data_IF_088366220346
#
_entry.id   IF_088366220346
#
_cell.length_a   1.000
_cell.length_b   1.000
_cell.length_c   1.000
_cell.angle_alpha   90.00
_cell.angle_beta   90.00
_cell.angle_gamma   90.00
#
_symmetry.space_group_name_H-M   'P 1'
#
loop_
_entity.id
_entity.type
_entity.pdbx_description
1 polymer ?
#
# COMPACT_ATOMS: atom_id res chain seq x y z
N UNK A 1 -5.87 17.76 25.92
CA UNK A 1 -6.45 16.64 26.22
C UNK A 1 -5.81 15.10 26.18
N UNK A 2 -6.12 14.08 27.15
CA UNK A 2 -5.24 12.95 27.05
C UNK A 2 -6.19 12.32 26.47
N UNK A 3 -5.94 11.15 25.93
CA UNK A 3 -6.58 9.70 25.67
C UNK A 3 -6.33 9.37 26.63
N UNK A 4 -7.98 8.48 26.79
CA UNK A 4 -7.83 7.12 28.18
C UNK A 4 -7.56 5.97 26.87
N UNK A 5 -6.51 4.96 28.23
CA UNK A 5 -6.53 3.89 27.35
C UNK A 5 -7.55 3.23 26.72
N UNK A 6 -8.90 3.40 27.60
CA UNK A 6 -9.90 2.77 26.73
C UNK A 6 -10.12 3.23 25.21
N UNK A 7 -10.35 4.46 25.23
CA UNK A 7 -10.57 5.32 24.37
C UNK A 7 -9.87 5.00 22.92
N UNK A 8 -8.33 4.63 23.02
CA UNK A 8 -7.68 4.31 22.38
C UNK A 8 -7.55 2.76 22.15
N UNK A 9 -7.87 1.84 22.61
CA UNK A 9 -8.35 0.36 22.53
C UNK A 9 -9.62 0.10 21.60
N UNK A 10 -10.59 1.24 21.72
CA UNK A 10 -11.54 1.41 21.47
C UNK A 10 -11.75 1.45 19.78
N UNK A 11 -11.19 2.76 19.56
CA UNK A 11 -9.97 2.89 18.42
C UNK A 11 -9.89 2.23 17.65
N UNK A 12 -9.02 1.43 17.99
CA UNK A 12 -8.24 0.37 17.53
C UNK A 12 -9.01 -0.88 17.14
N UNK A 13 -10.37 -1.74 18.36
CA UNK A 13 -11.12 -2.06 17.92
C UNK A 13 -11.97 -2.15 16.65
N UNK A 14 -12.73 -0.96 16.60
CA UNK A 14 -12.90 -0.12 15.54
C UNK A 14 -12.79 -0.31 13.95
N UNK A 15 -10.99 -0.15 14.49
CA UNK A 15 -10.24 -0.25 12.91
C UNK A 15 -10.15 -1.56 12.05
N UNK A 16 -9.79 -1.97 13.08
CA UNK A 16 -9.87 -3.85 12.98
C UNK A 16 -11.01 -4.51 12.50
N UNK A 17 -11.88 -3.51 12.71
CA UNK A 17 -13.38 -4.12 11.98
C UNK A 17 -13.69 -3.55 10.84
N UNK A 18 -12.59 -2.93 10.01
CA UNK A 18 -12.90 -2.23 8.58
C UNK A 18 -13.46 -0.62 8.56
N UNK A 19 -13.82 -0.16 9.86
CA UNK A 19 -13.99 0.89 10.20
C UNK A 19 -13.04 2.07 9.20
N UNK A 20 -13.90 3.22 8.71
CA UNK A 20 -13.06 4.08 8.08
C UNK A 20 -12.74 5.25 9.10
N UNK A 21 -11.84 6.02 9.48
CA UNK A 21 -11.29 7.20 9.94
C UNK A 21 -12.41 8.23 10.52
N UNK A 22 -13.35 8.60 9.57
CA UNK A 22 -14.05 9.51 9.05
C UNK A 22 -15.70 9.03 10.71
N UNK A 23 -15.64 7.40 10.21
CA UNK A 23 -16.68 7.17 10.46
C UNK A 23 -16.17 6.59 12.36
N UNK A 24 -15.46 6.56 12.55
CA UNK A 24 -14.69 6.39 13.86
C UNK A 24 -14.62 7.24 14.34
N UNK A 25 -14.29 8.52 13.98
CA UNK A 25 -14.41 10.19 14.52
C UNK A 25 -15.52 10.31 14.96
N UNK A 26 -16.87 10.30 14.25
CA UNK A 26 -18.16 10.43 13.83
C UNK A 26 -19.05 9.69 15.23
N UNK A 27 -18.61 8.08 15.24
CA UNK A 27 -19.05 7.32 16.10
C UNK A 27 -18.51 7.68 17.83
N UNK A 28 -17.09 8.17 17.38
CA UNK A 28 -16.69 8.16 19.35
C UNK A 28 -16.55 9.84 19.71
N UNK A 29 -17.45 10.90 18.97
CA UNK A 29 -16.97 12.28 19.29
C UNK A 29 -15.85 12.96 19.06
N UNK A 30 -15.15 12.11 18.29
CA UNK A 30 -13.27 12.45 18.40
C UNK A 30 -13.45 13.35 17.23
N UNK A 31 -12.02 14.11 17.28
CA UNK A 31 -11.66 14.63 15.91
C UNK A 31 -10.70 13.74 15.04
N UNK A 32 -10.88 13.94 13.46
CA UNK A 32 -10.17 12.64 12.43
C UNK A 32 -8.78 13.18 13.20
N UNK A 33 -7.93 14.00 12.86
CA UNK A 33 -6.89 13.65 13.26
C UNK A 33 -6.28 12.77 14.59
N UNK A 34 -7.30 12.93 15.47
CA UNK A 34 -6.98 12.27 16.27
C UNK A 34 -6.86 10.94 16.39
N UNK A 35 -7.88 10.50 16.07
CA UNK A 35 -8.21 8.76 15.70
C UNK A 35 -7.04 8.52 14.33
N UNK A 36 -6.78 9.47 13.31
CA UNK A 36 -6.00 9.06 12.62
C UNK A 36 -4.45 8.59 13.27
N UNK A 37 -4.05 9.30 14.25
CA UNK A 37 -3.10 9.36 14.69
C UNK A 37 -2.61 8.29 15.99
N UNK A 38 -3.94 8.31 16.70
CA UNK A 38 -3.81 6.79 17.40
C UNK A 38 -3.56 5.28 16.51
N UNK A 39 -4.42 5.46 15.32
CA UNK A 39 -4.36 4.34 14.55
C UNK A 39 -2.98 4.17 14.08
N UNK A 40 -2.14 5.45 13.19
CA UNK A 40 -0.98 5.32 12.86
C UNK A 40 0.00 4.83 13.85
N UNK A 41 -0.01 5.39 15.14
CA UNK A 41 0.72 5.02 16.37
C UNK A 41 0.56 3.55 16.70
N UNK A 42 -0.16 3.06 16.46
CA UNK A 42 -0.45 1.54 17.02
C UNK A 42 0.00 0.57 15.79
N UNK A 43 0.13 1.20 14.51
CA UNK A 43 0.80 0.36 13.72
C UNK A 43 -0.41 -0.51 12.28
N UNK A 44 -1.46 0.13 12.87
CA UNK A 44 -2.99 -0.81 11.68
C UNK A 44 -3.08 0.00 10.35
N UNK A 45 -2.16 0.83 10.17
CA UNK A 45 -1.63 1.46 8.74
C UNK A 45 -0.73 1.09 7.89
N UNK A 46 0.53 -0.15 8.65
CA UNK A 46 1.37 -0.91 8.27
C UNK A 46 0.99 -2.82 7.92
N UNK A 47 -0.18 -2.72 8.57
CA UNK A 47 -0.63 -3.89 8.77
C UNK A 47 -1.60 -3.89 7.09
N UNK A 48 -2.35 -3.22 6.69
CA UNK A 48 -2.78 -3.29 5.40
C UNK A 48 -1.91 -4.31 4.48
N UNK A 49 -2.83 -5.72 4.59
CA UNK A 49 -2.42 -6.80 3.04
C UNK A 49 -2.50 -6.12 1.81
N UNK A 50 -3.28 -5.43 1.53
CA UNK A 50 -3.12 -5.24 -0.16
C UNK A 50 -2.06 -4.27 -0.22
N UNK A 51 -1.89 -2.78 0.64
CA UNK A 51 -0.54 -2.58 0.73
C UNK A 51 0.64 -2.93 0.79
N UNK A 52 0.72 -3.90 1.25
CA UNK A 52 2.07 -5.12 1.92
C UNK A 52 2.44 -5.94 0.26
N UNK A 53 1.09 -6.13 -0.68
CA UNK A 53 1.54 -6.89 -1.16
C UNK A 53 1.50 -6.14 -3.27
N UNK A 54 1.27 -4.48 -2.73
CA UNK A 54 1.82 -3.82 -3.57
C UNK A 54 3.38 -3.57 -3.78
N UNK A 55 3.50 -3.54 -2.71
CA UNK A 55 5.21 -2.97 -2.29
C UNK A 55 5.96 -3.89 -1.73
N UNK A 56 5.46 -5.50 -2.03
CA UNK A 56 6.86 -6.20 -1.76
C UNK A 56 7.34 -6.95 -3.27
N UNK A 57 8.16 -7.02 -3.30
CA UNK A 57 9.09 -7.86 -4.62
C UNK A 57 8.38 -9.16 -4.61
N UNK A 58 8.25 -9.52 -5.45
CA UNK A 58 7.68 -10.71 -6.12
C UNK A 58 8.51 -11.90 -5.68
N UNK A 59 8.75 -12.97 -5.36
CA UNK A 59 9.48 -14.30 -5.42
C UNK A 59 10.30 -14.12 -6.92
N UNK A 60 11.28 -14.35 -7.10
CA UNK A 60 12.34 -14.50 -7.97
C UNK A 60 11.77 -15.78 -8.74
N UNK A 61 11.95 -15.36 -10.21
CA UNK A 61 11.58 -16.31 -11.19
C UNK A 61 12.44 -16.74 -12.21
N UNK A 62 13.59 -18.13 -11.94
CA UNK A 62 14.15 -18.15 -13.00
C UNK A 62 13.62 -19.27 -14.06
N UNK A 63 14.36 -19.14 -15.05
CA UNK A 63 14.07 -19.58 -16.72
C UNK A 63 14.85 -20.44 -16.56
N UNK A 64 14.59 -21.34 -17.16
CA UNK A 64 15.84 -22.70 -17.85
C UNK A 64 15.78 -22.21 -19.63
N UNK A 65 15.35 -21.88 -19.81
CA UNK A 65 15.28 -21.57 -21.15
C UNK A 65 16.56 -21.04 -21.14
N UNK A 66 17.54 -21.21 -22.29
CA UNK A 66 18.87 -20.58 -22.72
C UNK A 66 18.62 -19.57 -23.48
N UNK A 67 19.49 -18.75 -22.86
CA UNK A 67 19.31 -16.82 -23.19
C UNK A 67 20.09 -17.22 -24.74
N UNK A 68 18.54 -17.40 -26.06
CA UNK A 68 19.11 -16.97 -27.22
C UNK A 68 19.10 -15.33 -27.71
N UNK A 69 20.17 -15.36 -27.99
CA UNK A 69 19.94 -13.14 -28.61
C UNK A 69 18.74 -13.37 -29.66
N UNK A 70 17.98 -12.38 -28.54
CA UNK A 70 17.21 -12.11 -30.08
C UNK A 70 17.38 -11.31 -30.82
N UNK A 71 16.91 -11.67 -32.24
CA UNK A 71 17.66 -10.58 -33.57
C UNK A 71 16.71 -9.89 -33.56
N UNK A 72 18.27 -8.90 -34.04
CA UNK A 72 18.27 -7.31 -34.34
C UNK A 72 17.02 -6.98 -35.24
N UNK A 73 16.27 -6.03 -35.56
CA UNK A 73 15.41 -5.52 -36.02
C UNK A 73 16.24 -5.24 -37.25
N UNK A 74 15.08 -5.34 -38.42
CA UNK A 74 16.03 -5.57 -39.65
C UNK A 74 16.37 -3.79 -40.14
N UNK A 75 17.57 -3.71 -40.54
CA UNK A 75 18.16 -2.39 -40.68
C UNK A 75 17.69 -1.61 -42.24
N UNK A 76 16.68 -0.98 -41.36
CA UNK A 76 15.79 0.47 -43.16
C UNK A 76 16.94 1.16 -43.47
N UNK A 77 17.64 1.13 -44.92
CA UNK A 77 18.10 1.77 -45.63
C UNK A 77 17.24 2.96 -45.74
N UNK A 78 17.87 4.28 -45.45
CA UNK A 78 17.30 5.49 -45.76
C UNK A 78 18.10 6.25 -47.07
N UNK A 79 17.32 6.13 -48.08
CA UNK A 79 18.07 6.64 -49.76
C UNK A 79 17.48 7.85 -49.69
N UNK A 80 17.95 8.99 -49.58
CA UNK A 80 17.75 9.92 -50.29
C UNK A 80 17.55 10.49 -51.31
N UNK A 81 16.65 10.45 -52.29
CA UNK A 81 16.90 10.67 -53.67
C UNK A 81 16.80 12.18 -53.65
N UNK A 82 17.32 12.73 -54.81
CA UNK A 82 17.43 14.80 -54.87
C UNK A 82 17.17 14.59 -56.11
#
# INVERSE_FOLDING_TARGET
MRLTAEQKAEIIRLKRGGMGYRTIATHMGMKHPTVRSVCQRSGLFADNPAHRAMFSIPEPRYSIALATVKPLPPHQIITTYY
#
